data_IF_526479205687
#
_entry.id   IF_526479205687
#
_cell.length_a   1.000
_cell.length_b   1.000
_cell.length_c   1.000
_cell.angle_alpha   90.00
_cell.angle_beta   90.00
_cell.angle_gamma   90.00
#
_symmetry.space_group_name_H-M   'P 1'
#
loop_
_entity.id
_entity.type
_entity.pdbx_description
1 polymer ?
#
# COMPACT_ATOMS: atom_id res chain seq x y z
N UNK A 1 -5.08 -43.48 24.00
CA UNK A 1 -4.08 -42.70 24.48
C UNK A 1 -2.74 -43.11 24.26
N UNK A 2 -2.20 -43.23 22.79
CA UNK A 2 -0.84 -43.32 22.52
C UNK A 2 -0.26 -42.17 21.23
N UNK A 3 1.17 -41.48 22.08
CA UNK A 3 2.29 -40.94 20.69
C UNK A 3 2.94 -40.84 22.10
N UNK A 4 4.30 -41.21 22.17
CA UNK A 4 5.46 -41.85 21.58
C UNK A 4 5.96 -40.23 21.77
N UNK A 5 7.54 -40.61 22.56
CA UNK A 5 8.67 -39.29 23.14
C UNK A 5 9.85 -40.05 21.58
N UNK A 6 10.22 -38.88 20.86
CA UNK A 6 11.34 -38.90 20.23
C UNK A 6 12.27 -37.61 20.26
N UNK A 7 13.46 -37.59 21.14
CA UNK A 7 14.00 -36.79 21.07
C UNK A 7 15.23 -37.23 19.54
N UNK A 8 15.98 -36.41 19.94
CA UNK A 8 17.42 -35.92 18.93
C UNK A 8 17.37 -35.36 17.82
N UNK A 9 17.64 -34.16 17.24
CA UNK A 9 18.00 -33.78 16.49
C UNK A 9 18.58 -32.64 16.40
N UNK A 10 19.85 -32.90 17.31
CA UNK A 10 20.65 -31.43 17.04
C UNK A 10 22.43 -32.01 16.07
N UNK A 11 22.11 -31.07 15.38
CA UNK A 11 23.07 -31.91 14.25
C UNK A 11 23.71 -30.62 13.57
N UNK A 12 24.84 -30.60 14.07
CA UNK A 12 25.87 -29.18 13.85
C UNK A 12 25.84 -28.95 12.63
N UNK A 13 25.62 -27.46 11.68
CA UNK A 13 25.65 -27.36 10.64
C UNK A 13 26.72 -26.76 10.67
N UNK A 14 27.80 -27.15 9.04
CA UNK A 14 29.41 -26.68 9.00
C UNK A 14 29.03 -24.96 8.79
N UNK A 15 30.51 -24.35 9.21
CA UNK A 15 30.93 -23.01 8.89
C UNK A 15 31.23 -22.87 7.56
N UNK A 16 30.10 -22.62 6.85
CA UNK A 16 30.33 -21.85 5.21
C UNK A 16 31.16 -20.82 5.14
N UNK A 17 32.20 -20.97 5.05
CA UNK A 17 33.30 -19.70 4.33
C UNK A 17 32.54 -19.18 3.43
N UNK A 18 31.89 -17.49 3.31
CA UNK A 18 31.74 -16.94 1.46
C UNK A 18 32.55 -16.39 1.10
N UNK A 19 33.04 -17.23 0.14
CA UNK A 19 34.11 -15.91 -1.43
C UNK A 19 33.09 -15.58 -2.17
N UNK A 20 32.86 -14.37 -2.62
CA UNK A 20 32.19 -13.74 -3.27
C UNK A 20 32.43 -14.51 -5.20
N UNK A 21 31.42 -15.18 -5.12
CA UNK A 21 31.29 -15.58 -6.75
C UNK A 21 29.77 -14.51 -6.91
N UNK A 22 29.90 -14.00 -7.78
CA UNK A 22 28.84 -13.39 -8.43
C UNK A 22 28.15 -14.16 -9.13
N UNK A 23 26.81 -14.07 -9.21
CA UNK A 23 25.60 -14.61 -10.21
C UNK A 23 25.05 -14.99 -9.92
N UNK A 24 23.95 -14.61 -8.65
CA UNK A 24 22.74 -15.16 -8.20
C UNK A 24 22.00 -13.90 -7.72
N UNK A 25 21.95 -12.92 -8.28
CA UNK A 25 20.57 -11.99 -7.58
C UNK A 25 19.98 -11.63 -8.57
N UNK A 26 19.65 -12.31 -10.17
CA UNK A 26 18.79 -12.04 -11.03
C UNK A 26 17.82 -12.91 -11.07
N UNK A 27 17.49 -13.48 -10.36
CA UNK A 27 16.44 -14.81 -10.87
C UNK A 27 15.15 -14.77 -9.63
N UNK A 28 14.59 -13.34 -9.10
CA UNK A 28 13.90 -13.20 -8.54
C UNK A 28 12.97 -11.87 -8.72
N UNK A 29 13.10 -11.94 -10.19
CA UNK A 29 11.95 -10.75 -10.98
C UNK A 29 10.84 -10.85 -10.82
N UNK A 30 10.21 -10.50 -9.84
CA UNK A 30 8.55 -9.87 -10.10
C UNK A 30 7.73 -11.12 -10.77
N UNK A 31 7.35 -11.90 -9.41
CA UNK A 31 5.79 -12.31 -9.92
C UNK A 31 5.23 -10.86 -9.79
N UNK A 32 4.99 -10.04 -10.58
CA UNK A 32 4.51 -8.69 -10.27
C UNK A 32 2.60 -9.84 -10.21
N UNK A 33 1.99 -8.90 -8.70
CA UNK A 33 0.76 -9.56 -8.69
C UNK A 33 -0.15 -8.57 -9.87
N UNK A 34 -0.72 -9.71 -10.75
CA UNK A 34 -1.58 -9.31 -11.70
C UNK A 34 -2.85 -8.43 -10.83
N UNK A 35 -2.85 -7.02 -10.97
CA UNK A 35 -4.03 -6.34 -10.82
C UNK A 35 -5.19 -6.51 -11.77
N UNK A 36 -6.19 -6.54 -11.28
CA UNK A 36 -7.70 -6.52 -12.27
C UNK A 36 -9.09 -5.69 -11.77
N UNK A 37 -9.42 -5.25 -12.23
CA UNK A 37 -10.90 -4.67 -11.95
C UNK A 37 -11.39 -5.09 -10.55
N UNK A 38 -11.48 -3.94 -9.67
CA UNK A 38 -12.30 -4.63 -8.82
C UNK A 38 -11.71 -5.08 -7.07
N UNK A 39 -10.48 -5.03 -7.49
CA UNK A 39 -9.72 -4.88 -6.59
C UNK A 39 -9.22 -3.73 -5.68
N UNK A 40 -9.12 -4.22 -4.42
CA UNK A 40 -8.21 -2.59 -4.27
C UNK A 40 -7.11 -3.04 -3.47
N UNK A 41 -6.47 -1.51 -4.13
CA UNK A 41 -4.90 -1.78 -4.26
C UNK A 41 -4.84 -0.46 -3.27
N UNK A 42 -3.60 -0.49 -2.76
CA UNK A 42 -2.59 0.26 -1.99
C UNK A 42 -1.30 1.04 -2.68
N UNK A 43 -1.72 2.54 -2.53
CA UNK A 43 -0.36 3.38 -3.13
C UNK A 43 0.26 3.49 -1.61
N UNK A 44 1.27 3.49 -1.78
CA UNK A 44 2.41 3.81 -0.20
C UNK A 44 3.08 5.38 -0.18
N UNK A 45 3.42 5.52 0.35
CA UNK A 45 4.19 7.09 0.61
C UNK A 45 4.36 7.56 1.62
N UNK A 46 5.85 7.51 2.01
CA UNK A 46 6.22 7.59 3.91
C UNK A 46 5.10 7.05 4.33
N UNK A 47 3.90 7.90 5.66
CA UNK A 47 3.25 7.72 6.97
C UNK A 47 2.17 7.39 6.08
N UNK A 48 1.80 7.66 4.85
CA UNK A 48 0.14 7.99 4.59
C UNK A 48 0.44 6.84 3.50
N UNK A 49 -0.88 5.98 3.88
CA UNK A 49 -1.47 5.25 2.59
C UNK A 49 -2.43 5.21 1.60
N UNK A 50 -2.86 5.46 0.44
CA UNK A 50 -4.11 5.66 -0.22
C UNK A 50 -4.84 4.24 -0.54
N UNK A 51 -5.70 3.62 0.15
CA UNK A 51 -6.68 2.63 -0.39
C UNK A 51 -7.72 2.99 -1.17
N UNK A 52 -7.35 2.60 -2.51
CA UNK A 52 -8.05 2.70 -3.98
C UNK A 52 -8.66 1.72 -4.46
N UNK A 53 -9.88 1.27 -5.14
CA UNK A 53 -10.50 0.16 -6.20
C UNK A 53 -10.11 0.49 -7.60
N UNK A 54 -9.96 -0.48 -7.87
CA UNK A 54 -9.56 -0.34 -8.99
C UNK A 54 -10.80 -0.10 -10.25
N UNK A 55 -11.42 0.61 -10.75
CA UNK A 55 -11.85 0.93 -11.77
C UNK A 55 -12.03 -0.35 -12.98
N UNK A 56 -10.60 0.22 -14.04
CA UNK A 56 -9.97 -0.31 -15.13
C UNK A 56 -8.55 -0.23 -15.05
N UNK A 57 -7.73 -1.09 -15.85
CA UNK A 57 -6.82 -1.22 -15.85
C UNK A 57 -6.76 -1.00 -17.12
N UNK A 58 -5.50 -0.15 -17.74
CA UNK A 58 -5.35 0.38 -19.28
C UNK A 58 -3.82 -0.29 -18.93
N UNK A 59 -3.66 -1.68 -19.71
CA UNK A 59 -2.45 -1.81 -19.74
C UNK A 59 -1.69 -1.58 -20.50
N UNK A 60 -2.12 -1.43 -21.44
CA UNK A 60 -0.49 -0.97 -22.72
C UNK A 60 -0.34 0.37 -21.98
N UNK A 61 -0.43 0.99 -21.30
CA UNK A 61 -0.34 2.24 -20.86
C UNK A 61 0.40 2.08 -19.16
N UNK A 62 0.12 0.55 -18.50
CA UNK A 62 0.52 0.18 -17.41
C UNK A 62 -0.62 1.19 -16.32
N UNK A 63 -0.84 1.87 -16.40
CA UNK A 63 -2.01 2.23 -15.51
C UNK A 63 -3.50 1.89 -14.91
N UNK A 64 -4.15 2.34 -14.36
CA UNK A 64 -4.97 2.06 -13.54
C UNK A 64 -5.67 3.33 -13.56
N UNK A 65 -7.36 3.22 -13.75
CA UNK A 65 -8.01 3.92 -13.25
C UNK A 65 -8.68 3.94 -11.84
N UNK A 66 -8.79 4.81 -11.06
CA UNK A 66 -9.02 4.29 -9.27
C UNK A 66 -9.88 4.89 -8.55
N UNK A 67 -10.36 4.80 -7.87
CA UNK A 67 -11.70 5.21 -7.20
C UNK A 67 -11.36 4.93 -5.69
N UNK A 68 -10.27 6.09 -4.87
CA UNK A 68 -10.45 6.52 -3.87
C UNK A 68 -11.12 6.19 -2.33
N UNK A 69 -10.99 5.51 -2.05
CA UNK A 69 -11.47 5.04 -0.71
C UNK A 69 -11.00 6.06 0.38
N UNK A 70 -9.84 5.95 0.81
CA UNK A 70 -9.48 6.27 2.04
C UNK A 70 -8.16 6.84 2.02
N UNK A 71 -7.98 8.01 2.63
CA UNK A 71 -6.39 7.95 3.22
C UNK A 71 -5.63 7.77 4.74
N UNK A 72 -5.14 6.65 4.80
CA UNK A 72 -4.68 6.77 6.20
C UNK A 72 -3.82 6.86 6.61
N UNK A 73 -3.28 7.84 7.49
CA UNK A 73 -2.10 8.21 7.95
C UNK A 73 -1.30 8.09 9.47
N UNK A 74 -0.12 7.04 9.44
CA UNK A 74 -0.03 7.03 10.96
C UNK A 74 0.71 7.87 11.42
N UNK A 75 0.54 8.70 12.38
CA UNK A 75 1.20 9.81 13.34
C UNK A 75 2.50 9.80 13.43
N UNK A 76 3.17 10.29 13.31
CA UNK A 76 4.80 10.81 13.19
C UNK A 76 5.17 10.43 15.06
N UNK A 77 6.08 10.04 15.57
CA UNK A 77 6.54 9.82 16.94
C UNK A 77 6.40 11.49 17.52
N UNK A 78 6.58 12.54 16.91
CA UNK A 78 6.61 14.11 17.04
C UNK A 78 5.65 14.15 17.44
N UNK A 79 4.21 13.84 17.22
CA UNK A 79 2.72 14.55 17.91
C UNK A 79 2.54 13.95 18.85
N UNK A 80 1.91 15.11 19.87
CA UNK A 80 2.26 14.83 21.49
C UNK A 80 1.84 13.65 22.03
N UNK A 81 2.37 13.02 22.72
CA UNK A 81 2.63 11.77 23.16
C UNK A 81 1.26 11.64 24.45
N UNK A 82 0.32 12.45 24.83
CA UNK A 82 -0.49 12.55 25.79
C UNK A 82 -1.73 11.39 25.56
N UNK A 83 -1.88 10.97 24.18
CA UNK A 83 -3.14 9.71 23.95
C UNK A 83 -2.40 8.59 23.44
N UNK A 84 -1.41 7.67 23.49
CA UNK A 84 -0.93 6.57 22.83
C UNK A 84 -2.25 5.48 23.66
N UNK A 85 -2.91 5.60 23.06
CA UNK A 85 -3.95 4.11 22.31
C UNK A 85 -3.07 3.90 21.04
N UNK A 86 -2.88 2.41 20.69
CA UNK A 86 -2.49 1.48 19.72
C UNK A 86 -2.96 1.78 18.27
N UNK A 87 -3.98 2.78 18.82
CA UNK A 87 -4.78 3.15 17.55
C UNK A 87 -5.15 4.46 16.73
N UNK A 88 -4.18 5.08 16.50
CA UNK A 88 -4.34 6.46 16.31
C UNK A 88 -4.24 6.40 14.67
N UNK A 89 -4.36 5.09 13.65
CA UNK A 89 -4.55 6.03 12.59
C UNK A 89 -5.63 6.82 12.46
N UNK A 90 -5.07 8.02 11.60
CA UNK A 90 -5.97 9.03 11.06
C UNK A 90 -6.90 8.79 9.99
N UNK A 91 -7.93 9.13 9.52
CA UNK A 91 -8.40 7.99 8.32
C UNK A 91 -9.12 9.56 7.67
N UNK A 92 -9.11 9.61 6.52
CA UNK A 92 -9.79 10.45 6.02
C UNK A 92 -10.72 9.52 4.58
N UNK A 93 -12.07 10.43 4.67
CA UNK A 93 -12.74 9.22 3.83
C UNK A 93 -12.85 9.91 2.28
N UNK A 94 -12.74 9.44 1.36
CA UNK A 94 -12.64 9.65 -0.57
C UNK A 94 -13.50 9.33 -0.92
N UNK A 95 -14.04 8.20 -0.30
CA UNK A 95 -15.30 7.89 -1.10
C UNK A 95 -16.25 8.84 -1.94
N UNK A 96 -16.25 9.73 -2.01
CA UNK A 96 -16.99 11.37 -1.85
C UNK A 96 -16.01 12.16 -2.96
N UNK A 97 -14.94 11.64 -3.19
CA UNK A 97 -13.77 12.26 -3.98
C UNK A 97 -13.54 11.91 -5.81
N UNK A 98 -12.30 12.69 -6.40
CA UNK A 98 -12.66 12.29 -7.89
C UNK A 98 -11.74 11.03 -7.90
N UNK A 99 -11.95 10.58 -9.03
CA UNK A 99 -11.33 9.67 -9.29
C UNK A 99 -10.38 10.05 -9.69
N UNK A 100 -8.66 8.63 -9.73
CA UNK A 100 -7.58 9.32 -10.51
C UNK A 100 -7.07 7.85 -11.22
N UNK A 101 -6.59 9.03 -12.23
CA UNK A 101 -5.29 7.63 -13.30
C UNK A 101 -3.95 7.70 -12.55
N UNK A 102 -3.34 6.46 -12.47
CA UNK A 102 -2.09 6.09 -11.76
C UNK A 102 -1.23 5.33 -12.49
N UNK A 103 -0.22 5.32 -12.47
CA UNK A 103 0.58 4.05 -12.83
C UNK A 103 0.65 2.62 -11.95
N UNK A 104 0.51 1.46 -12.51
CA UNK A 104 0.60 0.30 -11.95
C UNK A 104 1.79 0.01 -10.92
N UNK A 105 2.83 0.26 -11.43
CA UNK A 105 4.14 -0.11 -10.57
C UNK A 105 4.14 0.40 -9.22
N UNK A 106 2.91 1.64 -8.52
CA UNK A 106 3.14 1.95 -7.42
C UNK A 106 1.87 1.37 -6.75
N UNK A 107 1.23 0.23 -7.52
CA UNK A 107 0.24 -0.06 -6.68
C UNK A 107 0.58 -1.36 -5.61
N UNK A 108 0.25 -1.61 -5.06
CA UNK A 108 -0.23 -3.04 -4.09
C UNK A 108 -0.95 -3.44 -3.87
N UNK A 109 -1.18 -5.05 -4.06
CA UNK A 109 -2.63 -5.76 -3.68
C UNK A 109 -2.39 -5.88 -2.19
N UNK A 110 -4.04 -5.42 -1.69
CA UNK A 110 -4.05 -5.39 -0.04
C UNK A 110 -4.71 -6.59 0.47
N UNK A 111 -4.44 -6.72 1.75
CA UNK A 111 -5.24 -8.10 2.27
C UNK A 111 -6.54 -7.92 3.05
N UNK A 112 -7.30 -8.63 2.92
CA UNK A 112 -8.71 -8.77 3.81
C UNK A 112 -8.23 -7.88 5.22
N UNK A 113 -7.14 -8.62 5.73
CA UNK A 113 -6.95 -8.12 6.83
C UNK A 113 -6.43 -6.67 7.34
N UNK A 114 -5.79 -6.24 6.42
CA UNK A 114 -5.49 -4.67 6.30
C UNK A 114 -6.57 -3.82 5.97
N UNK A 115 -7.73 -4.10 4.60
CA UNK A 115 -8.44 -3.20 4.58
C UNK A 115 -10.08 -3.17 5.03
N UNK A 116 -10.19 -4.14 5.65
CA UNK A 116 -11.71 -4.33 6.11
C UNK A 116 -11.81 -4.14 7.71
N UNK A 117 -10.73 -3.98 8.20
CA UNK A 117 -10.79 -2.97 9.79
C UNK A 117 -11.07 -1.55 9.32
N UNK A 118 -10.06 -1.20 8.38
CA UNK A 118 -10.17 0.13 7.85
C UNK A 118 -11.80 0.46 7.46
N UNK A 119 -12.30 -0.14 6.31
CA UNK A 119 -13.68 0.41 5.76
C UNK A 119 -14.66 0.11 7.52
N UNK A 120 -14.90 -0.83 7.96
CA UNK A 120 -15.38 -0.41 9.21
C UNK A 120 -15.30 0.68 9.97
N UNK A 121 -14.00 1.40 9.96
CA UNK A 121 -13.77 2.87 10.88
C UNK A 121 -14.25 3.69 10.15
N UNK A 122 -14.11 3.76 8.78
CA UNK A 122 -14.93 4.89 7.71
C UNK A 122 -16.21 4.86 7.74
N UNK A 123 -17.07 3.66 7.91
CA UNK A 123 -18.91 3.63 8.28
C UNK A 123 -18.76 4.48 9.84
N UNK A 124 -18.09 3.93 10.90
CA UNK A 124 -18.16 5.06 11.72
C UNK A 124 -17.96 6.02 11.97
N UNK A 125 -17.36 6.99 10.95
CA UNK A 125 -16.98 8.20 10.81
C UNK A 125 -17.78 8.59 10.11
N UNK A 126 -18.62 8.04 9.17
CA UNK A 126 -19.74 8.43 7.83
C UNK A 126 -21.28 9.03 9.13
N UNK A 127 -21.28 8.11 10.15
CA UNK A 127 -22.56 7.93 11.56
C UNK A 127 -22.24 9.15 12.17
N UNK A 128 -20.76 9.49 12.82
CA UNK A 128 -20.27 10.61 13.77
C UNK A 128 -19.34 11.71 13.02
N UNK A 129 -19.64 12.62 11.99
CA UNK A 129 -19.00 13.24 10.93
C UNK A 129 -18.25 14.01 12.45
N UNK A 130 -16.97 14.36 12.04
CA UNK A 130 -15.94 14.72 12.17
C UNK A 130 -16.02 15.84 11.38
N UNK A 131 -15.76 16.87 11.27
CA UNK A 131 -15.48 18.27 10.44
C UNK A 131 -14.19 18.15 9.68
N UNK A 132 -14.43 17.41 8.24
CA UNK A 132 -13.63 16.40 7.51
C UNK A 132 -13.12 17.28 6.17
N UNK A 133 -13.44 18.80 6.67
CA UNK A 133 -13.06 19.86 5.32
C UNK A 133 -11.94 19.71 4.64
N UNK A 134 -11.07 18.99 5.20
CA UNK A 134 -9.89 18.87 4.52
C UNK A 134 -9.60 17.71 3.76
N UNK A 135 -10.41 17.07 3.48
CA UNK A 135 -9.92 15.69 2.86
C UNK A 135 -9.66 16.15 1.24
N UNK A 136 -10.17 17.00 0.53
CA UNK A 136 -9.96 17.28 -0.75
C UNK A 136 -8.46 17.54 -0.46
N UNK A 137 -8.09 18.24 0.08
CA UNK A 137 -7.00 19.03 0.34
C UNK A 137 -5.81 17.63 0.36
N UNK A 138 -6.04 16.69 1.72
CA UNK A 138 -5.30 15.43 1.95
C UNK A 138 -5.20 14.68 0.78
N UNK A 139 -6.08 14.38 -0.20
CA UNK A 139 -5.78 13.87 -1.65
C UNK A 139 -4.87 14.49 -2.31
N UNK A 140 -5.24 15.86 -2.71
CA UNK A 140 -4.01 16.64 -3.64
C UNK A 140 -2.89 16.76 -3.00
N UNK A 141 -2.75 16.61 -1.86
CA UNK A 141 -0.77 17.09 -1.49
C UNK A 141 -0.24 15.76 -1.34
N UNK A 142 -1.34 14.72 -1.22
CA UNK A 142 -0.72 13.48 -1.59
C UNK A 142 -0.14 13.14 -3.13
N UNK A 143 -1.15 13.28 -3.50
CA UNK A 143 -0.96 13.18 -4.99
C UNK A 143 0.59 13.86 -5.15
N UNK A 144 0.55 14.96 -4.71
CA UNK A 144 1.45 16.21 -5.29
C UNK A 144 2.88 15.88 -4.67
N UNK A 145 3.09 15.39 -3.33
CA UNK A 145 3.91 14.91 -2.73
C UNK A 145 4.38 13.67 -3.55
N UNK A 146 3.69 12.42 -3.97
CA UNK A 146 4.41 11.48 -4.77
C UNK A 146 4.44 12.13 -6.02
N UNK A 147 3.77 12.50 -7.21
CA UNK A 147 4.13 13.05 -8.24
C UNK A 147 5.69 14.06 -8.26
N UNK A 148 5.59 14.84 -7.28
CA UNK A 148 6.95 15.60 -7.59
C UNK A 148 7.96 14.89 -6.47
N UNK A 149 7.82 13.44 -6.27
CA UNK A 149 9.53 12.82 -6.03
C UNK A 149 9.50 11.49 -7.28
N UNK A 150 8.53 11.61 -7.81
CA UNK A 150 9.04 10.03 -8.77
C UNK A 150 8.66 11.05 -10.43
N UNK A 151 8.74 12.23 -10.92
CA UNK A 151 8.11 12.45 -12.19
C UNK A 151 8.37 11.55 -13.37
N UNK A 152 9.14 11.06 -13.36
CA UNK A 152 9.89 10.39 -14.68
C UNK A 152 9.17 9.19 -14.36
N UNK A 153 8.83 8.93 -13.49
CA UNK A 153 7.87 7.45 -13.80
C UNK A 153 6.43 8.05 -14.06
N UNK A 154 5.87 9.21 -14.02
CA UNK A 154 4.62 9.07 -14.92
C UNK A 154 5.05 9.66 -16.36
N UNK A 155 6.48 10.33 -16.72
CA UNK A 155 6.04 10.56 -18.28
C UNK A 155 6.26 9.21 -18.68
N UNK A 156 6.93 8.21 -18.52
CA UNK A 156 7.61 6.35 -18.84
C UNK A 156 6.08 5.81 -19.28
N UNK A 157 5.15 6.15 -18.54
CA UNK A 157 3.58 5.59 -18.96
C UNK A 157 3.48 6.39 -20.14
N UNK A 158 3.79 7.51 -20.31
CA UNK A 158 2.75 8.26 -21.39
C UNK A 158 3.89 8.37 -22.51
N UNK A 159 5.01 8.02 -22.82
CA UNK A 159 5.65 7.91 -23.76
C UNK A 159 5.40 7.00 -24.60
N UNK A 160 5.08 5.54 -24.12
CA UNK A 160 5.05 4.30 -25.22
C UNK A 160 3.95 5.06 -26.53
N UNK A 161 3.87 6.10 -26.49
CA UNK A 161 2.55 6.26 -28.01
C UNK A 161 3.47 6.97 -29.30
N UNK A 162 4.74 6.42 -29.30
CA UNK A 162 5.28 6.61 -30.61
C UNK A 162 5.83 5.68 -31.37
#
# INVERSE_FOLDING_TARGET
MLVLDYGKYLRLSPQIEIQPRGGFYEKYCDKMSIIHTHQIVCLEYATRHLYAEVIEVVEWRQICWLRPLMLAVTPSENEDITSVLPQSLRLYDLRQGPDILWPTKFLRLVWDTEVIPLLAQLEDLHCHPKDNSDTRHQLADFIAEVWQTYPQEFESSMKSTL
#
